data_IF_624919113954
#
_entry.id   IF_624919113954
#
_cell.length_a   1.000
_cell.length_b   1.000
_cell.length_c   1.000
_cell.angle_alpha   90.00
_cell.angle_beta   90.00
_cell.angle_gamma   90.00
#
_symmetry.space_group_name_H-M   'P 1'
#
loop_
_entity.id
_entity.type
_entity.pdbx_description
1 polymer ?
#
# COMPACT_ATOMS: atom_id res chain seq x y z
N UNK A 1 8.96 -9.87 -22.95
CA UNK A 1 10.46 -9.04 -22.66
C UNK A 1 10.09 -7.73 -23.34
N UNK A 2 10.22 -6.58 -22.59
CA UNK A 2 10.07 -5.69 -23.06
C UNK A 2 10.83 -4.81 -24.24
N UNK A 3 10.25 -4.07 -25.14
CA UNK A 3 11.20 -3.20 -26.18
C UNK A 3 12.25 -3.09 -25.72
N UNK A 4 13.24 -2.43 -24.65
CA UNK A 4 13.99 -2.10 -23.75
C UNK A 4 14.78 -3.35 -23.68
N UNK A 5 14.36 -4.50 -23.59
CA UNK A 5 14.93 -5.58 -23.45
C UNK A 5 16.03 -6.02 -24.42
N UNK A 6 14.71 -5.49 -25.73
CA UNK A 6 15.36 -6.00 -27.52
C UNK A 6 16.75 -4.98 -27.24
N UNK A 7 16.55 -3.94 -26.95
CA UNK A 7 17.69 -2.78 -27.41
C UNK A 7 19.15 -3.29 -26.65
N UNK A 8 19.45 -3.70 -25.30
CA UNK A 8 20.51 -3.92 -24.88
C UNK A 8 21.07 -5.27 -25.57
N UNK A 9 20.47 -6.12 -25.83
CA UNK A 9 20.72 -7.15 -26.80
C UNK A 9 20.76 -6.90 -28.11
N UNK A 10 20.02 -6.01 -28.62
CA UNK A 10 20.35 -5.57 -30.30
C UNK A 10 19.93 -3.76 -30.55
N UNK A 11 21.23 -3.45 -30.22
CA UNK A 11 21.33 -1.75 -30.48
C UNK A 11 20.79 -0.94 -31.45
N UNK A 12 20.61 -2.03 -32.68
CA UNK A 12 20.23 -1.24 -33.95
C UNK A 12 18.79 -1.65 -33.45
N UNK A 13 17.70 -1.83 -32.94
CA UNK A 13 16.37 -1.92 -32.84
C UNK A 13 16.22 -0.08 -31.82
N UNK A 14 16.90 0.18 -31.16
CA UNK A 14 16.81 1.87 -30.98
C UNK A 14 15.94 2.95 -31.26
N UNK A 15 16.38 3.06 -32.90
CA UNK A 15 16.44 4.17 -33.63
C UNK A 15 14.31 3.29 -33.94
N UNK A 16 14.39 2.05 -34.07
CA UNK A 16 12.62 1.79 -34.67
C UNK A 16 12.25 1.68 -33.60
N UNK A 17 12.75 1.90 -31.83
CA UNK A 17 11.82 1.98 -31.33
C UNK A 17 11.55 3.36 -31.13
N UNK A 18 12.46 4.16 -30.92
CA UNK A 18 12.03 6.00 -30.77
C UNK A 18 10.94 5.89 -31.72
N UNK A 19 11.04 5.31 -32.86
CA UNK A 19 10.38 5.47 -33.92
C UNK A 19 8.89 5.22 -34.06
N UNK A 20 8.70 3.63 -33.34
CA UNK A 20 7.54 3.09 -33.26
C UNK A 20 7.32 3.68 -31.82
N UNK A 21 7.73 4.32 -30.85
CA UNK A 21 7.00 4.86 -29.82
C UNK A 21 6.45 6.46 -30.44
N UNK A 22 7.24 6.93 -31.09
CA UNK A 22 6.19 8.54 -31.64
C UNK A 22 5.57 7.83 -32.39
N UNK A 23 5.23 7.05 -33.48
CA UNK A 23 3.90 6.74 -34.46
C UNK A 23 2.84 6.39 -33.53
N UNK A 24 3.32 5.29 -32.04
CA UNK A 24 1.91 5.11 -31.79
C UNK A 24 1.32 5.92 -30.63
N UNK A 25 2.48 7.03 -30.23
CA UNK A 25 1.82 8.56 -29.53
C UNK A 25 1.35 9.33 -30.05
N UNK A 26 1.92 9.57 -31.70
CA UNK A 26 0.72 10.19 -32.79
C UNK A 26 -0.71 9.90 -32.83
N UNK A 27 -0.57 8.30 -33.41
CA UNK A 27 -1.90 7.53 -33.28
C UNK A 27 -3.29 7.63 -31.90
N UNK A 28 -2.28 7.71 -31.04
CA UNK A 28 -3.38 7.17 -30.16
C UNK A 28 -3.39 9.30 -30.05
N UNK A 29 -2.91 10.04 -30.52
CA UNK A 29 -3.17 11.69 -30.03
C UNK A 29 -4.15 12.08 -31.47
N UNK A 30 -4.24 11.21 -32.36
CA UNK A 30 -4.98 11.51 -33.54
C UNK A 30 -6.62 10.73 -33.08
N UNK A 31 -6.76 9.57 -32.19
CA UNK A 31 -8.09 9.08 -31.40
C UNK A 31 -8.30 9.32 -30.72
N UNK A 32 -7.76 10.25 -29.41
CA UNK A 32 -8.17 11.28 -28.69
C UNK A 32 -8.66 11.90 -29.31
N UNK A 33 -8.50 12.96 -30.65
CA UNK A 33 -9.32 13.79 -31.50
C UNK A 33 -10.49 13.37 -31.60
N UNK A 34 -10.44 11.92 -31.87
CA UNK A 34 -11.99 12.16 -33.02
C UNK A 34 -12.46 11.28 -31.88
N UNK A 35 -12.57 10.63 -30.56
CA UNK A 35 -13.10 10.60 -29.44
C UNK A 35 -13.78 11.59 -28.48
N UNK A 36 -12.94 12.83 -28.83
CA UNK A 36 -13.42 14.53 -28.21
C UNK A 36 -14.56 15.02 -29.11
N UNK A 37 -14.52 14.41 -30.92
CA UNK A 37 -15.44 14.90 -31.32
C UNK A 37 -17.36 13.86 -31.13
N UNK A 38 -18.12 15.12 -30.87
CA UNK A 38 -19.29 14.32 -30.68
C UNK A 38 -20.06 14.05 -32.15
N UNK A 39 -19.65 13.85 -33.04
CA UNK A 39 -20.09 13.69 -34.15
C UNK A 39 -19.86 12.56 -34.96
N UNK A 40 -19.11 11.60 -34.06
CA UNK A 40 -18.85 10.21 -34.52
C UNK A 40 -19.22 9.06 -33.75
N UNK A 41 -19.59 8.14 -33.63
CA UNK A 41 -20.09 6.94 -32.97
C UNK A 41 -19.88 5.68 -33.58
N UNK A 42 -19.29 4.53 -32.68
CA UNK A 42 -19.06 5.08 -31.25
C UNK A 42 -17.95 6.09 -31.16
N UNK A 43 -18.04 7.08 -30.00
CA UNK A 43 -16.71 7.45 -30.10
C UNK A 43 -15.80 6.91 -29.36
N UNK A 44 -15.42 6.42 -28.61
CA UNK A 44 -14.54 5.03 -27.87
C UNK A 44 -14.17 4.10 -28.06
N UNK A 45 -12.81 3.28 -29.39
CA UNK A 45 -12.78 2.38 -29.16
C UNK A 45 -12.20 1.87 -28.31
N UNK A 46 -11.62 0.08 -28.25
CA UNK A 46 -11.60 -0.82 -26.96
C UNK A 46 -9.98 -0.39 -26.80
N UNK A 47 -9.59 -0.65 -28.21
CA UNK A 47 -8.55 -1.15 -29.04
C UNK A 47 -7.21 0.23 -28.86
N UNK A 48 -7.80 1.51 -28.89
CA UNK A 48 -7.45 3.12 -28.26
C UNK A 48 -7.16 2.95 -26.47
N UNK A 49 -8.09 2.85 -25.67
CA UNK A 49 -8.33 2.30 -24.67
C UNK A 49 -7.09 1.73 -24.03
N UNK A 50 -7.44 0.39 -24.83
CA UNK A 50 -6.06 -0.49 -24.62
C UNK A 50 -4.37 -0.17 -24.79
N UNK A 51 -4.43 0.72 -26.41
CA UNK A 51 -3.21 1.40 -26.39
C UNK A 51 -3.06 2.73 -25.05
N UNK A 52 -3.63 3.46 -25.11
CA UNK A 52 -3.09 4.48 -23.65
C UNK A 52 -2.85 3.58 -22.88
N UNK A 53 -3.58 2.54 -22.11
CA UNK A 53 -3.34 1.67 -20.65
C UNK A 53 -1.23 1.30 -21.02
N UNK A 54 -1.51 0.48 -22.45
CA UNK A 54 -0.09 -0.04 -22.62
C UNK A 54 1.19 0.68 -22.63
N UNK A 55 0.89 2.21 -23.39
CA UNK A 55 2.50 2.90 -23.40
C UNK A 55 1.93 3.49 -22.19
N UNK A 56 0.97 4.30 -21.37
CA UNK A 56 1.12 5.00 -20.32
C UNK A 56 1.70 3.99 -19.29
N UNK A 57 1.34 2.85 -18.18
CA UNK A 57 2.16 1.56 -18.00
C UNK A 57 3.21 1.54 -18.16
N UNK A 58 3.18 1.59 -19.26
CA UNK A 58 4.90 1.12 -20.03
C UNK A 58 5.52 2.32 -20.09
N UNK A 59 5.12 3.62 -20.13
CA UNK A 59 6.53 5.00 -19.57
C UNK A 59 6.55 5.27 -18.70
N UNK A 60 5.92 5.13 -17.37
CA UNK A 60 6.69 4.96 -15.65
C UNK A 60 7.86 4.79 -15.56
N UNK A 61 8.67 4.11 -16.58
CA UNK A 61 10.00 3.46 -16.38
C UNK A 61 11.04 4.74 -16.54
N UNK A 62 10.52 5.93 -17.13
CA UNK A 62 11.72 7.06 -17.21
C UNK A 62 11.10 8.43 -16.44
N UNK A 63 11.56 8.41 -15.27
CA UNK A 63 11.96 9.48 -13.94
C UNK A 63 10.09 10.08 -14.09
N UNK A 64 9.65 10.30 -12.87
CA UNK A 64 8.31 10.83 -12.58
C UNK A 64 8.90 12.72 -13.14
N UNK A 65 9.55 13.02 -13.28
CA UNK A 65 9.85 14.37 -13.46
C UNK A 65 9.42 15.02 -14.78
N UNK A 66 9.09 14.25 -15.92
CA UNK A 66 9.33 15.14 -17.59
C UNK A 66 8.28 14.07 -18.31
N UNK A 67 6.97 13.89 -17.68
CA UNK A 67 6.17 12.82 -18.86
C UNK A 67 5.78 14.03 -19.78
N UNK A 68 6.32 14.15 -20.86
CA UNK A 68 5.94 14.93 -22.32
C UNK A 68 4.26 14.25 -22.59
N UNK A 69 3.56 13.74 -22.00
CA UNK A 69 2.44 13.01 -22.35
C UNK A 69 1.29 12.89 -21.13
N UNK A 70 0.25 13.34 -20.72
CA UNK A 70 -0.67 13.28 -19.88
C UNK A 70 -1.49 11.75 -19.88
N UNK A 71 -0.99 10.79 -19.94
CA UNK A 71 -1.33 9.51 -20.52
C UNK A 71 -2.50 8.77 -19.39
N UNK A 72 -2.53 9.02 -17.76
CA UNK A 72 -3.08 8.78 -17.02
C UNK A 72 -4.84 10.12 -17.31
N UNK A 73 -4.42 11.11 -17.46
CA UNK A 73 -5.58 11.81 -17.93
C UNK A 73 -6.47 10.90 -18.99
N UNK A 74 -5.35 11.22 -20.53
CA UNK A 74 -6.15 10.36 -21.28
C UNK A 74 -6.95 8.98 -20.98
N UNK A 75 -6.73 8.23 -19.99
CA UNK A 75 -7.24 7.47 -19.83
C UNK A 75 -8.48 7.43 -18.94
N UNK A 76 -8.25 8.21 -17.88
CA UNK A 76 -9.92 9.08 -17.27
C UNK A 76 -11.03 9.65 -18.35
N UNK A 77 -9.93 10.33 -19.10
CA UNK A 77 -10.85 10.69 -19.89
C UNK A 77 -11.88 9.83 -20.97
N UNK A 78 -10.69 9.18 -21.64
CA UNK A 78 -11.72 8.05 -22.77
C UNK A 78 -12.69 7.21 -22.00
N UNK A 79 -11.98 6.87 -20.67
CA UNK A 79 -13.34 5.74 -19.54
C UNK A 79 -14.40 6.75 -19.32
N UNK A 80 -14.51 8.07 -19.04
CA UNK A 80 -15.73 8.91 -18.55
C UNK A 80 -15.99 8.95 -20.40
N UNK A 81 -15.57 9.32 -21.56
CA UNK A 81 -16.23 9.16 -22.57
C UNK A 81 -17.08 8.52 -23.03
N UNK A 82 -16.31 7.13 -23.26
CA UNK A 82 -17.13 5.73 -23.35
C UNK A 82 -18.05 5.14 -22.46
N UNK A 83 -18.29 5.70 -21.44
CA UNK A 83 -19.22 5.52 -20.18
C UNK A 83 -20.93 6.18 -20.75
N UNK A 84 -20.79 7.38 -21.23
CA UNK A 84 -22.02 7.95 -21.94
C UNK A 84 -22.44 7.52 -22.90
N UNK A 85 -21.84 6.52 -24.13
CA UNK A 85 -22.02 5.89 -24.99
C UNK A 85 -22.40 4.31 -24.91
N UNK A 86 -22.37 3.60 -23.43
CA UNK A 86 -21.88 2.34 -23.07
C UNK A 86 -23.23 1.49 -23.62
N UNK A 87 -22.30 0.30 -24.37
CA UNK A 87 -23.50 -0.80 -25.26
C UNK A 87 -23.46 -1.90 -23.84
N UNK A 88 -24.36 -2.61 -23.86
CA UNK A 88 -24.71 -3.36 -23.44
C UNK A 88 -23.22 -4.81 -23.16
N UNK A 89 -22.98 -4.76 -24.43
CA UNK A 89 -21.89 -5.71 -25.09
C UNK A 89 -20.39 -5.42 -24.16
N UNK A 90 -19.93 -4.11 -24.33
CA UNK A 90 -19.03 -3.21 -23.66
C UNK A 90 -18.99 -2.83 -21.87
N UNK A 91 -20.02 -2.80 -21.36
CA UNK A 91 -19.99 -3.20 -19.68
C UNK A 91 -19.00 -3.46 -19.20
N UNK A 92 -19.30 -5.00 -19.62
CA UNK A 92 -17.74 -5.41 -18.91
C UNK A 92 -16.42 -5.24 -18.94
N UNK A 93 -15.97 -4.73 -20.66
CA UNK A 93 -15.12 -4.37 -21.26
C UNK A 93 -14.35 -3.16 -20.34
N UNK A 94 -15.47 -1.88 -20.24
CA UNK A 94 -15.49 -0.72 -19.49
C UNK A 94 -15.22 -1.19 -18.25
N UNK A 95 -15.81 -1.78 -16.90
CA UNK A 95 -15.64 -2.44 -15.75
C UNK A 95 -14.22 -2.78 -15.91
N UNK A 96 -13.52 -3.60 -16.25
CA UNK A 96 -12.37 -4.32 -16.60
C UNK A 96 -11.30 -2.69 -17.02
N UNK A 97 -11.65 -2.09 -17.51
CA UNK A 97 -10.13 -0.74 -17.48
C UNK A 97 -10.70 0.26 -16.37
N UNK A 98 -11.62 0.03 -16.13
CA UNK A 98 -11.88 0.72 -14.74
C UNK A 98 -10.99 0.15 -13.50
N UNK A 99 -11.07 -0.99 -13.13
CA UNK A 99 -10.34 -1.82 -12.55
C UNK A 99 -8.63 -1.51 -12.44
N UNK A 100 -8.30 -1.96 -13.92
CA UNK A 100 -7.32 -1.46 -14.37
C UNK A 100 -6.99 0.06 -13.67
N UNK A 101 -7.75 0.93 -14.05
CA UNK A 101 -7.67 2.68 -13.80
C UNK A 101 -7.17 2.84 -12.20
N UNK A 102 -7.89 2.02 -11.34
CA UNK A 102 -7.72 1.86 -9.82
C UNK A 102 -6.32 1.38 -9.54
N UNK A 103 -5.88 0.51 -9.81
CA UNK A 103 -4.61 -0.16 -9.94
C UNK A 103 -3.43 0.89 -9.94
N UNK A 104 -3.82 1.75 -11.82
CA UNK A 104 -2.90 2.72 -11.99
C UNK A 104 -2.66 3.69 -11.02
N UNK A 105 -3.84 4.35 -10.64
CA UNK A 105 -4.09 5.59 -9.66
C UNK A 105 -3.54 4.91 -8.60
N UNK A 106 -3.28 3.91 -7.67
CA UNK A 106 -2.63 3.78 -6.33
C UNK A 106 -1.22 3.45 -6.78
N UNK A 107 -0.70 3.54 -7.95
CA UNK A 107 1.12 3.46 -8.21
C UNK A 107 1.09 4.89 -8.18
N UNK A 108 0.43 6.07 -9.27
CA UNK A 108 0.69 7.08 -9.79
C UNK A 108 0.30 7.89 -8.04
N UNK A 109 0.31 7.50 -7.11
CA UNK A 109 -0.06 8.38 -6.17
C UNK A 109 1.33 8.56 -5.15
N UNK A 110 2.48 7.97 -5.79
CA UNK A 110 3.41 8.52 -5.46
C UNK A 110 3.99 10.00 -5.99
N UNK A 111 3.32 10.19 -7.48
CA UNK A 111 3.35 11.44 -8.50
C UNK A 111 1.95 12.19 -7.83
N UNK A 112 1.88 13.57 -8.20
CA UNK A 112 0.79 14.46 -7.84
C UNK A 112 -0.40 13.92 -9.25
N UNK A 113 -0.32 12.96 -9.80
CA UNK A 113 -1.39 12.64 -10.90
C UNK A 113 -2.57 11.62 -10.40
N UNK A 114 -2.40 10.60 -8.89
CA UNK A 114 -3.51 10.11 -9.00
C UNK A 114 -5.05 11.07 -8.15
N UNK A 115 -6.03 10.40 -8.33
CA UNK A 115 -7.05 11.01 -8.03
C UNK A 115 -7.58 10.79 -6.71
N UNK A 116 -6.83 9.68 -6.32
CA UNK A 116 -7.20 8.91 -4.82
C UNK A 116 -7.07 10.20 -3.33
N UNK A 117 -6.37 11.25 -3.50
CA UNK A 117 -5.80 12.23 -3.03
C UNK A 117 -7.36 13.20 -2.78
N UNK A 118 -7.83 13.23 -3.65
CA UNK A 118 -9.16 14.15 -4.14
C UNK A 118 -10.58 13.04 -3.63
N UNK A 119 -10.48 11.75 -3.88
CA UNK A 119 -11.36 10.63 -3.38
C UNK A 119 -11.63 10.98 -1.61
N UNK A 120 -10.50 10.61 -1.10
CA UNK A 120 -9.70 11.11 0.22
C UNK A 120 -10.50 12.43 0.98
N UNK A 121 -10.13 13.66 0.28
CA UNK A 121 -10.55 14.65 0.50
C UNK A 121 -12.39 14.74 0.61
N UNK A 122 -12.92 14.13 -0.19
CA UNK A 122 -14.18 14.32 -0.20
C UNK A 122 -14.65 13.55 0.63
N UNK A 123 -14.22 12.03 1.10
CA UNK A 123 -15.02 11.41 2.09
C UNK A 123 -14.20 12.21 3.57
N UNK A 124 -13.41 12.85 3.99
CA UNK A 124 -13.07 14.18 4.65
C UNK A 124 -14.21 14.41 4.90
N UNK A 125 -14.31 15.20 3.95
CA UNK A 125 -15.37 16.62 4.02
C UNK A 125 -16.50 16.10 4.88
N UNK A 126 -17.09 15.02 4.58
CA UNK A 126 -18.36 14.52 5.14
C UNK A 126 -17.80 13.81 6.54
N UNK A 127 -17.06 13.98 6.91
CA UNK A 127 -16.70 13.57 8.42
C UNK A 127 -16.55 15.01 8.80
N UNK A 128 -15.84 16.37 8.13
CA UNK A 128 -15.97 17.37 9.11
C UNK A 128 -16.86 18.12 9.02
N UNK A 129 -18.23 17.85 7.90
CA UNK A 129 -19.61 18.10 8.36
C UNK A 129 -20.65 17.74 9.37
N UNK A 130 -20.22 16.95 9.78
CA UNK A 130 -21.04 15.60 10.46
C UNK A 130 -20.21 15.97 12.16
N UNK A 131 -18.79 16.19 12.34
CA UNK A 131 -18.26 17.04 13.44
C UNK A 131 -18.30 18.37 13.72
N UNK A 132 -18.81 19.66 12.60
CA UNK A 132 -19.22 20.86 12.95
C UNK A 132 -20.86 21.03 12.78
N UNK A 133 -21.52 19.63 12.74
CA UNK A 133 -23.08 19.32 12.86
C UNK A 133 -22.95 19.30 14.78
N UNK A 134 -22.04 18.17 14.80
CA UNK A 134 -22.07 17.82 16.13
C UNK A 134 -21.69 18.93 17.47
N UNK A 135 -21.19 19.73 16.71
CA UNK A 135 -20.54 21.26 17.72
C UNK A 135 -21.69 21.82 17.54
N UNK A 136 -22.59 21.97 17.45
CA UNK A 136 -23.14 22.98 16.90
C UNK A 136 -22.63 24.44 16.14
N UNK A 137 -21.62 24.26 15.12
CA UNK A 137 -21.22 25.36 14.32
C UNK A 137 -22.27 25.92 13.45
N UNK A 138 -22.37 27.06 12.93
CA UNK A 138 -23.34 27.57 11.60
C UNK A 138 -22.61 27.03 10.71
N UNK A 139 -23.28 26.87 10.01
CA UNK A 139 -22.85 26.11 8.33
C UNK A 139 -22.99 27.36 7.43
N UNK A 140 -21.45 27.66 7.05
CA UNK A 140 -21.03 28.67 6.07
C UNK A 140 -22.12 28.66 4.68
N UNK A 141 -22.38 27.39 4.51
CA UNK A 141 -23.39 27.37 2.94
C UNK A 141 -24.66 27.03 3.38
N UNK A 142 -25.26 28.57 3.62
CA UNK A 142 -27.07 28.45 2.93
C UNK A 142 -27.55 27.86 2.01
N UNK A 143 -27.03 27.05 1.32
CA UNK A 143 -27.70 26.09 -0.52
C UNK A 143 -27.12 24.94 -0.78
N UNK A 144 -27.80 23.89 0.52
CA UNK A 144 -27.85 22.78 0.39
C UNK A 144 -28.73 22.20 1.30
N UNK A 145 -29.52 22.29 1.34
CA UNK A 145 -30.94 21.04 2.07
C UNK A 145 -30.06 20.01 1.83
N UNK A 146 -28.67 19.48 2.39
CA UNK A 146 -28.32 17.63 2.24
C UNK A 146 -29.01 17.64 3.57
N UNK A 147 -30.31 16.39 3.31
CA UNK A 147 -30.87 15.14 4.17
C UNK A 147 -29.31 14.54 4.89
N UNK A 148 -28.86 14.49 5.19
CA UNK A 148 -27.89 13.26 5.59
C UNK A 148 -28.37 12.12 5.62
N UNK A 149 -28.33 11.37 4.39
CA UNK A 149 -28.54 10.46 4.15
C UNK A 149 -28.11 9.65 5.64
N UNK A 150 -28.53 8.80 6.55
CA UNK A 150 -27.95 7.93 7.65
C UNK A 150 -27.22 7.10 6.61
N UNK A 151 -25.97 7.15 6.93
CA UNK A 151 -24.83 6.21 6.24
C UNK A 151 -25.00 5.06 7.61
N UNK A 152 -26.12 4.48 8.04
CA UNK A 152 -26.12 3.20 8.63
C UNK A 152 -24.90 2.53 7.48
N UNK A 153 -24.20 2.16 7.91
CA UNK A 153 -23.21 1.64 7.22
C UNK A 153 -24.18 -0.08 7.20
N UNK A 154 -24.47 0.22 5.82
CA UNK A 154 -25.41 -1.19 5.11
C UNK A 154 -23.98 -2.00 5.16
N UNK A 155 -23.89 -3.39 5.85
CA UNK A 155 -22.59 -3.97 4.92
C UNK A 155 -23.19 -4.30 3.51
N UNK A 156 -22.37 -3.71 2.45
CA UNK A 156 -22.72 -3.87 1.53
C UNK A 156 -23.01 -5.23 0.94
N UNK A 157 -24.56 -5.29 0.47
CA UNK A 157 -25.14 -6.91 0.97
C UNK A 157 -24.80 -7.75 0.00
N UNK A 158 -24.26 -7.10 -0.94
CA UNK A 158 -23.08 -7.84 -1.96
C UNK A 158 -21.88 -8.64 -1.82
N UNK A 159 -22.29 -9.96 -0.86
CA UNK A 159 -20.53 -10.72 -0.67
C UNK A 159 -20.12 -10.93 -2.09
N UNK A 160 -19.98 -9.78 -3.22
CA UNK A 160 -19.03 -10.14 -4.10
C UNK A 160 -18.19 -9.26 -4.60
N UNK A 161 -16.67 -9.43 -4.21
CA UNK A 161 -15.66 -8.81 -4.78
C UNK A 161 -15.41 -9.19 -5.85
N UNK A 162 -15.03 -7.88 -6.17
CA UNK A 162 -14.20 -7.95 -8.09
C UNK A 162 -13.52 -8.87 -8.22
N UNK A 163 -13.08 -9.36 -9.49
CA UNK A 163 -12.42 -10.79 -9.79
C UNK A 163 -10.79 -9.93 -9.50
N UNK A 164 -9.86 -11.03 -9.79
CA UNK A 164 -8.28 -10.40 -10.49
C UNK A 164 -8.05 -9.96 -11.80
N UNK A 165 -8.23 -8.92 -11.82
CA UNK A 165 -8.40 -8.22 -12.95
C UNK A 165 -7.08 -8.62 -13.56
N UNK A 166 -6.83 -9.35 -14.94
CA UNK A 166 -6.01 -9.59 -16.00
C UNK A 166 -4.70 -8.50 -16.19
N UNK A 167 -5.39 -7.14 -16.28
CA UNK A 167 -4.09 -6.21 -15.92
C UNK A 167 -3.67 -6.22 -14.79
N UNK A 168 -4.09 -6.12 -13.58
CA UNK A 168 -3.75 -5.69 -12.10
C UNK A 168 -3.28 -6.80 -11.39
N UNK A 169 -3.51 -8.46 -11.74
CA UNK A 169 -3.42 -9.53 -10.81
C UNK A 169 -4.41 -9.39 -9.76
N UNK A 170 -4.98 -8.64 -9.10
CA UNK A 170 -6.16 -8.24 -8.01
C UNK A 170 -7.19 -7.97 -7.90
N UNK A 171 -8.25 -7.84 -7.33
CA UNK A 171 -9.36 -7.37 -6.80
C UNK A 171 -9.19 -5.67 -6.58
N UNK A 172 -10.13 -5.02 -7.56
CA UNK A 172 -10.24 -3.67 -7.50
C UNK A 172 -10.56 -2.87 -5.62
N UNK A 173 -11.38 -3.81 -5.17
CA UNK A 173 -11.54 -3.25 -3.69
C UNK A 173 -10.80 -3.07 -3.32
N UNK A 174 -9.47 -4.17 -2.72
CA UNK A 174 -8.50 -3.86 -2.11
C UNK A 174 -7.64 -2.83 -2.05
N UNK A 175 -7.26 -2.81 -3.84
CA UNK A 175 -6.13 -1.71 -4.20
C UNK A 175 -6.61 -0.30 -4.19
N UNK A 176 -8.22 -0.30 -3.95
CA UNK A 176 -8.40 1.24 -4.01
C UNK A 176 -8.49 1.32 -2.67
N UNK A 177 -9.01 0.51 -1.24
CA UNK A 177 -9.08 0.71 -0.47
C UNK A 177 -7.65 0.98 0.14
N UNK A 178 -6.36 -0.03 0.01
CA UNK A 178 -5.13 0.48 -0.29
C UNK A 178 -4.43 1.31 -0.24
N UNK A 179 -4.89 2.16 -1.95
CA UNK A 179 -4.37 3.03 -2.19
C UNK A 179 -4.89 4.64 -1.48
N UNK A 180 -6.14 4.49 -0.79
CA UNK A 180 -6.95 5.49 -0.35
C UNK A 180 -5.91 5.64 1.45
N UNK A 181 -5.33 4.06 1.67
CA UNK A 181 -4.79 3.74 3.23
C UNK A 181 -3.53 5.01 3.14
N UNK A 182 -2.64 4.57 1.98
CA UNK A 182 -1.82 5.22 1.91
C UNK A 182 -1.77 6.78 1.62
N UNK A 183 -2.99 7.45 0.79
CA UNK A 183 -2.98 8.43 0.70
C UNK A 183 -3.03 9.24 2.41
N UNK A 184 -4.14 8.38 3.13
CA UNK A 184 -4.39 9.08 4.42
C UNK A 184 -3.07 9.06 5.20
N UNK A 185 -2.38 7.82 5.41
CA UNK A 185 -1.25 7.45 6.21
C UNK A 185 0.06 8.81 5.60
N UNK A 186 -0.18 9.42 4.34
CA UNK A 186 0.98 10.38 4.06
C UNK A 186 0.43 11.79 4.81
N UNK A 187 -1.63 12.00 4.47
CA UNK A 187 -1.65 13.06 4.67
C UNK A 187 -1.81 13.22 6.62
N UNK A 188 -1.73 12.04 6.91
CA UNK A 188 -1.33 12.23 8.58
C UNK A 188 0.31 13.01 8.94
N UNK A 189 1.25 12.12 8.44
CA UNK A 189 2.63 12.28 8.03
C UNK A 189 3.14 13.87 8.16
N UNK A 190 2.14 14.32 7.06
CA UNK A 190 2.39 16.10 6.86
C UNK A 190 1.86 16.56 7.75
N UNK A 191 0.84 16.19 8.61
CA UNK A 191 0.00 17.07 9.43
C UNK A 191 0.79 17.04 10.81
N UNK A 192 1.21 16.34 11.16
CA UNK A 192 2.27 15.69 12.44
C UNK A 192 3.66 16.14 12.21
N UNK A 193 4.14 16.88 11.08
CA UNK A 193 5.48 17.66 10.76
C UNK A 193 5.60 18.72 12.12
N UNK A 194 6.82 18.63 12.45
CA UNK A 194 7.40 19.60 13.83
C UNK A 194 6.81 20.83 13.60
N UNK A 195 6.75 21.28 12.32
CA UNK A 195 6.56 22.77 11.88
C UNK A 195 5.15 23.38 11.83
N UNK A 196 4.08 22.04 12.00
CA UNK A 196 2.84 22.46 12.09
C UNK A 196 1.97 23.41 12.97
N UNK A 197 1.54 24.15 12.52
CA UNK A 197 1.01 25.36 13.85
C UNK A 197 -0.26 24.31 14.13
N UNK A 198 -0.43 23.59 15.33
CA UNK A 198 -1.58 23.39 15.91
C UNK A 198 -2.89 24.73 15.93
N UNK A 199 -3.89 24.68 15.35
CA UNK A 199 -5.29 25.15 14.85
C UNK A 199 -6.56 23.99 14.98
N UNK A 200 -7.61 25.16 15.24
CA UNK A 200 -8.64 24.03 15.24
C UNK A 200 -8.81 23.21 14.00
N UNK A 201 -8.30 23.89 12.46
CA UNK A 201 -8.54 23.38 11.10
C UNK A 201 -7.76 22.39 11.38
N UNK A 202 -6.66 22.09 11.51
CA UNK A 202 -5.37 20.45 12.01
C UNK A 202 -6.40 19.62 13.05
N UNK A 203 -6.36 20.14 14.49
CA UNK A 203 -7.18 19.06 15.23
C UNK A 203 -8.43 18.73 14.68
N UNK A 204 -9.71 19.35 13.99
CA UNK A 204 -10.39 18.90 13.16
C UNK A 204 -10.11 17.86 12.04
N UNK A 205 -8.84 18.37 11.82
CA UNK A 205 -8.60 17.24 10.07
C UNK A 205 -7.72 15.74 10.89
N UNK A 206 -7.68 15.99 11.59
CA UNK A 206 -6.79 14.74 12.72
C UNK A 206 -7.67 13.74 13.11
N UNK A 207 -9.07 14.37 13.89
CA UNK A 207 -10.12 13.34 14.52
C UNK A 207 -10.72 12.80 13.24
N UNK A 208 -10.98 13.83 12.08
CA UNK A 208 -11.40 13.32 10.65
C UNK A 208 -10.58 11.55 10.04
N UNK A 209 -8.98 12.07 10.16
CA UNK A 209 -8.43 11.47 9.67
C UNK A 209 -8.62 10.20 10.25
N UNK A 210 -8.80 9.99 12.18
CA UNK A 210 -8.51 8.90 12.78
C UNK A 210 -10.06 8.26 12.37
N UNK A 211 -10.94 9.12 11.72
CA UNK A 211 -12.64 8.38 11.89
C UNK A 211 -12.31 7.49 10.48
N UNK A 212 -11.65 8.15 9.71
CA UNK A 212 -11.14 7.24 8.23
C UNK A 212 -10.52 6.19 8.74
N UNK A 213 -9.89 6.53 9.30
CA UNK A 213 -8.70 5.38 10.22
C UNK A 213 -9.75 3.39 10.53
N UNK A 214 -10.40 4.23 11.05
CA UNK A 214 -11.34 3.31 11.81
C UNK A 214 -12.01 2.65 10.91
N UNK A 215 -13.01 3.64 9.52
CA UNK A 215 -13.25 2.91 8.43
C UNK A 215 -12.47 1.88 7.40
N UNK A 216 -11.56 2.64 7.49
CA UNK A 216 -10.98 1.60 6.04
C UNK A 216 -10.35 0.36 7.41
N UNK A 217 -10.04 0.49 8.58
CA UNK A 217 -9.73 -0.68 9.24
C UNK A 217 -10.82 -1.66 9.64
N UNK A 218 -12.26 -0.99 9.55
CA UNK A 218 -13.38 -1.80 9.11
C UNK A 218 -13.07 -2.84 7.77
N UNK A 219 -13.14 -2.03 7.03
CA UNK A 219 -13.44 -2.66 5.57
C UNK A 219 -12.86 -3.39 5.12
N UNK A 220 -11.58 -3.09 5.65
CA UNK A 220 -9.97 -4.42 5.32
C UNK A 220 -10.73 -5.26 6.08
N UNK A 221 -10.64 -5.48 7.87
CA UNK A 221 -11.10 -6.74 8.32
C UNK A 221 -12.33 -7.41 7.76
N UNK A 222 -13.38 -7.05 7.12
CA UNK A 222 -14.40 -7.36 6.27
C UNK A 222 -14.33 -7.80 5.47
N UNK A 223 -13.59 -7.71 4.46
CA UNK A 223 -13.09 -8.58 3.24
C UNK A 223 -12.44 -10.19 3.63
N UNK A 224 -13.26 -11.19 2.78
CA UNK A 224 -13.17 -12.44 3.02
C UNK A 224 -12.45 -13.12 1.23
N UNK A 225 -11.25 -13.18 1.46
CA UNK A 225 -10.87 -13.41 -0.29
C UNK A 225 -10.70 -14.90 -0.31
N UNK A 226 -11.29 -15.99 1.01
CA UNK A 226 -11.23 -17.44 0.88
C UNK A 226 -13.09 -17.41 0.31
N UNK A 227 -14.15 -16.93 0.99
CA UNK A 227 -15.08 -16.83 0.57
C UNK A 227 -15.71 -16.18 -0.59
N UNK A 228 -15.02 -15.32 -1.41
CA UNK A 228 -15.61 -14.44 -2.59
C UNK A 228 -15.58 -15.61 -3.37
N UNK A 229 -16.78 -15.45 -4.03
CA UNK A 229 -17.58 -16.23 -5.06
C UNK A 229 -17.26 -15.10 -6.11
N UNK A 230 -16.79 -15.16 -7.31
CA UNK A 230 -16.01 -14.53 -8.35
C UNK A 230 -17.53 -14.01 -8.95
N UNK A 231 -18.05 -13.34 -8.86
CA UNK A 231 -19.39 -12.97 -9.92
C UNK A 231 -19.67 -13.73 -11.13
N UNK A 232 -18.51 -13.68 -11.90
CA UNK A 232 -18.90 -14.38 -13.62
C UNK A 232 -18.88 -16.32 -13.35
N UNK A 233 -18.68 -16.66 -11.84
CA UNK A 233 -18.54 -18.23 -11.68
C UNK A 233 -20.26 -18.42 -10.92
N UNK A 234 -20.86 -17.65 -10.98
CA UNK A 234 -21.99 -17.61 -10.25
C UNK A 234 -23.05 -17.89 -11.37
N UNK A 235 -21.90 -17.07 -12.63
CA UNK A 235 -22.55 -17.00 -14.16
C UNK A 235 -21.82 -18.36 -14.94
N UNK A 236 -21.34 -18.90 -14.36
CA UNK A 236 -20.76 -20.51 -15.38
C UNK A 236 -19.78 -20.55 -15.34
N UNK A 237 -18.64 -19.23 -15.51
CA UNK A 237 -17.45 -19.00 -16.24
C UNK A 237 -16.53 -19.00 -14.69
N UNK A 238 -15.91 -20.59 -14.86
CA UNK A 238 -14.61 -20.44 -13.91
C UNK A 238 -13.45 -19.40 -14.24
N UNK A 239 -12.77 -18.76 -13.24
CA UNK A 239 -11.68 -18.09 -13.22
C UNK A 239 -10.92 -18.89 -13.39
N UNK A 240 -9.93 -19.07 -14.37
CA UNK A 240 -8.85 -20.04 -14.73
C UNK A 240 -7.56 -18.34 -15.50
N UNK A 241 -7.12 -18.82 -14.60
CA UNK A 241 -5.03 -17.95 -15.54
C UNK A 241 -4.96 -18.59 -16.65
N UNK A 242 -4.85 -20.24 -16.69
CA UNK A 242 -4.33 -21.16 -17.57
C UNK A 242 -3.02 -20.78 -17.73
N UNK A 243 -2.41 -20.22 -16.60
CA UNK A 243 -0.69 -20.16 -15.80
C UNK A 243 -0.50 -21.05 -14.97
N UNK A 244 -0.12 -21.85 -15.46
CA UNK A 244 0.77 -22.69 -14.23
C UNK A 244 2.01 -22.30 -13.27
N UNK A 245 2.35 -21.09 -13.80
CA UNK A 245 3.18 -20.12 -13.05
C UNK A 245 3.12 -19.04 -11.96
N UNK A 246 1.21 -18.82 -12.45
CA UNK A 246 0.71 -18.34 -11.33
C UNK A 246 -0.89 -18.00 -11.55
N UNK A 247 -0.98 -19.77 -10.84
CA UNK A 247 -2.66 -19.79 -10.58
C UNK A 247 -3.27 -18.53 -9.94
N UNK A 248 -4.42 -19.09 -9.58
CA UNK A 248 -5.51 -17.73 -9.05
C UNK A 248 -5.04 -17.75 -7.73
N UNK A 249 -4.36 -18.97 -6.61
CA UNK A 249 -4.23 -18.91 -5.95
C UNK A 249 -3.13 -18.13 -5.43
N UNK A 250 -1.80 -17.89 -6.45
CA UNK A 250 -0.70 -16.78 -6.21
C UNK A 250 -1.60 -15.40 -6.56
N UNK A 251 -2.87 -15.08 -6.71
CA UNK A 251 -3.74 -14.09 -6.37
C UNK A 251 -4.46 -13.79 -5.74
N UNK A 252 -5.24 -14.44 -5.00
CA UNK A 252 -5.60 -14.53 -3.66
C UNK A 252 -4.35 -14.31 -2.67
N UNK A 253 -3.39 -15.12 -2.44
CA UNK A 253 -2.44 -14.67 -1.59
C UNK A 253 -2.11 -13.09 -1.68
N UNK A 254 -1.52 -12.70 -2.80
CA UNK A 254 -1.34 -11.16 -3.58
C UNK A 254 -2.51 -10.39 -2.96
N UNK A 255 -4.03 -10.44 -2.95
CA UNK A 255 -5.25 -9.62 -2.86
C UNK A 255 -4.87 -9.74 -1.05
N UNK A 256 -4.31 -10.20 -0.35
CA UNK A 256 -4.56 -11.31 1.07
C UNK A 256 -3.23 -10.28 1.65
N UNK A 257 -2.08 -10.37 0.91
CA UNK A 257 -1.03 -9.37 0.98
C UNK A 257 -1.55 -7.72 0.99
N UNK A 258 -1.90 -7.42 0.17
CA UNK A 258 -2.58 -5.77 0.02
C UNK A 258 -3.82 -5.95 0.94
N UNK A 259 -4.08 -6.64 1.60
CA UNK A 259 -5.29 -6.22 2.70
C UNK A 259 -4.43 -6.14 3.73
N UNK A 260 -3.49 -7.35 4.29
CA UNK A 260 -2.32 -7.28 5.56
C UNK A 260 -1.80 -6.27 5.67
N UNK A 261 -0.96 -5.49 3.79
CA UNK A 261 0.02 -4.61 4.19
C UNK A 261 -0.85 -3.18 4.45
N UNK A 262 -2.05 -3.40 3.78
CA UNK A 262 -2.85 -1.77 4.00
C UNK A 262 -3.54 -1.59 5.90
N UNK A 263 -3.83 -2.80 6.51
CA UNK A 263 -3.96 -3.03 7.71
C UNK A 263 -2.49 -2.23 8.80
N UNK A 264 -1.22 -2.95 8.11
CA UNK A 264 -0.08 -2.44 8.83
C UNK A 264 0.57 -1.19 8.93
N UNK A 265 -0.07 -0.40 7.31
CA UNK A 265 0.23 0.75 7.24
C UNK A 265 -0.40 1.93 8.21
N UNK A 266 -1.76 1.48 8.40
CA UNK A 266 -2.96 2.37 9.32
C UNK A 266 -1.95 2.40 10.94
N UNK A 267 -1.73 0.60 10.71
CA UNK A 267 -1.22 0.63 12.32
C UNK A 267 0.46 1.39 12.80
N UNK A 268 1.25 1.46 11.33
CA UNK A 268 2.37 2.13 11.85
C UNK A 268 2.17 3.82 11.78
N UNK A 269 0.63 4.31 10.74
CA UNK A 269 0.68 6.12 11.00
C UNK A 269 0.00 6.32 12.01
N UNK A 270 -1.26 5.59 12.97
CA UNK A 270 -2.14 5.85 14.32
C UNK A 270 -2.27 4.77 15.25
N UNK A 271 -1.48 5.58 15.92
CA UNK A 271 -0.73 5.03 17.29
C UNK A 271 -2.71 4.18 17.89
N UNK A 272 -3.08 5.17 18.17
CA UNK A 272 -4.56 5.15 18.60
C UNK A 272 -5.63 3.94 18.29
N UNK A 273 -5.12 3.86 16.87
CA UNK A 273 -5.99 2.58 16.56
C UNK A 273 -5.85 1.26 17.10
N UNK A 274 -7.42 0.60 17.35
CA UNK A 274 -7.03 -0.27 18.36
C UNK A 274 -6.78 -1.48 17.30
N UNK A 275 -6.12 -2.21 18.38
CA UNK A 275 -5.25 -3.99 17.81
C UNK A 275 -6.01 -4.70 17.80
N UNK A 276 -6.67 -5.39 16.56
CA UNK A 276 -7.69 -5.99 16.24
C UNK A 276 -6.45 -7.21 15.27
N UNK A 277 -6.62 -8.42 15.98
CA UNK A 277 -5.98 -9.53 15.28
C UNK A 277 -7.69 -10.03 14.43
N UNK A 278 -6.82 -10.46 13.17
CA UNK A 278 -8.23 -11.38 12.72
C UNK A 278 -7.25 -12.86 12.54
N UNK A 279 -7.89 -13.39 13.14
CA UNK A 279 -7.51 -15.25 13.10
C UNK A 279 -9.09 -15.14 12.21
N UNK A 280 -8.54 -16.15 11.24
CA UNK A 280 -9.77 -16.59 10.50
C UNK A 280 -10.29 -16.97 11.13
N UNK A 281 -12.17 -16.53 10.85
CA UNK A 281 -12.80 -17.01 11.92
C UNK A 281 -13.30 -16.35 13.02
N UNK A 282 -12.08 -15.52 13.96
CA UNK A 282 -12.68 -15.04 14.91
C UNK A 282 -11.56 -13.92 15.00
N UNK A 283 -12.09 -12.76 15.14
CA UNK A 283 -11.74 -11.27 15.44
C UNK A 283 -11.62 -11.30 17.16
N UNK A 284 -10.49 -11.55 17.47
CA UNK A 284 -10.31 -11.32 19.10
C UNK A 284 -9.83 -9.86 19.24
N UNK A 285 -10.13 -8.62 19.87
CA UNK A 285 -9.75 -7.33 20.20
C UNK A 285 -8.27 -8.06 21.71
N UNK A 286 -7.48 -7.65 21.19
CA UNK A 286 -6.70 -7.86 22.21
C UNK A 286 -5.76 -7.00 23.23
N UNK A 287 -6.89 -5.55 23.08
CA UNK A 287 -6.95 -4.61 23.92
C UNK A 287 -7.59 -3.73 23.92
N UNK A 288 -9.00 -3.35 24.65
CA UNK A 288 -9.80 -2.22 24.89
C UNK A 288 -9.41 -1.80 26.31
N UNK A 289 -9.25 -0.31 25.58
CA UNK A 289 -8.39 0.81 26.92
C UNK A 289 -8.51 0.33 28.28
N UNK A 290 -7.30 -0.41 29.06
CA UNK A 290 -7.24 0.22 30.61
C UNK A 290 -6.08 0.63 31.07
N UNK A 291 -5.57 1.76 31.68
CA UNK A 291 -4.75 2.14 32.35
C UNK A 291 -3.16 2.41 31.54
N UNK A 292 -3.00 3.64 31.14
CA UNK A 292 -1.79 4.30 31.04
C UNK A 292 -0.36 3.73 31.43
N UNK A 293 0.11 2.90 31.48
CA UNK A 293 1.57 2.50 31.70
C UNK A 293 2.46 2.57 30.31
N UNK A 294 3.13 3.74 30.01
CA UNK A 294 3.17 3.90 29.18
C UNK A 294 4.70 3.26 28.38
N UNK A 295 5.52 2.78 29.33
CA UNK A 295 6.68 1.61 28.55
C UNK A 295 5.84 0.15 28.64
N UNK A 296 4.82 -0.53 28.90
CA UNK A 296 4.36 -1.33 28.21
C UNK A 296 3.80 -1.58 27.38
N UNK A 297 2.89 -0.06 26.81
CA UNK A 297 1.72 0.29 25.96
C UNK A 297 2.81 0.14 24.80
N UNK A 298 4.26 0.80 24.95
CA UNK A 298 4.86 0.70 23.14
C UNK A 298 5.78 -0.38 22.79
N UNK A 299 5.84 -1.40 24.09
CA UNK A 299 6.57 -2.57 23.69
C UNK A 299 5.15 -3.64 23.16
N UNK A 300 4.31 -3.47 23.78
CA UNK A 300 3.05 -4.36 23.46
C UNK A 300 2.78 -4.10 22.23
N UNK A 301 2.59 -2.60 21.48
CA UNK A 301 2.40 -2.44 20.48
C UNK A 301 3.42 -2.64 19.39
N UNK A 302 5.16 -2.56 19.55
CA UNK A 302 6.19 -3.19 18.50
C UNK A 302 5.85 -4.68 18.53
N UNK A 303 5.48 -5.26 19.50
CA UNK A 303 5.37 -6.78 19.05
C UNK A 303 3.98 -7.00 17.81
N UNK A 304 2.75 -6.22 18.56
CA UNK A 304 1.98 -6.49 17.33
C UNK A 304 2.44 -6.09 16.58
N UNK A 305 2.81 -4.41 15.59
CA UNK A 305 3.52 -4.22 14.73
C UNK A 305 4.74 -5.39 14.00
N UNK A 306 5.45 -6.10 14.71
CA UNK A 306 6.20 -7.11 13.97
C UNK A 306 5.20 -8.35 14.15
N UNK A 307 4.45 -8.74 14.56
CA UNK A 307 3.57 -9.79 14.44
C UNK A 307 3.09 -9.55 13.11
N UNK A 308 2.47 -8.50 13.05
CA UNK A 308 1.56 -8.01 11.26
C UNK A 308 2.49 -8.51 10.31
N UNK A 309 3.80 -7.73 10.87
CA UNK A 309 4.61 -7.50 9.65
C UNK A 309 4.87 -9.10 9.05
N UNK A 310 5.65 -10.15 10.17
CA UNK A 310 5.69 -11.07 10.15
C UNK A 310 4.58 -11.61 9.60
N UNK A 311 3.17 -11.62 9.66
CA UNK A 311 2.01 -12.38 8.72
C UNK A 311 2.22 -12.00 7.16
N UNK A 312 2.60 -10.70 7.17
CA UNK A 312 2.65 -10.08 5.88
C UNK A 312 3.86 -10.92 5.26
N UNK A 313 4.94 -10.80 5.86
CA UNK A 313 6.20 -11.44 5.05
C UNK A 313 6.09 -13.30 4.83
N UNK A 314 5.04 -13.81 5.64
CA UNK A 314 4.37 -15.21 5.80
C UNK A 314 3.65 -15.32 4.88
N UNK A 315 2.75 -14.12 4.43
CA UNK A 315 1.40 -14.59 3.28
C UNK A 315 2.50 -14.68 1.49
N UNK A 316 3.59 -13.31 1.66
CA UNK A 316 4.45 -13.43 0.36
C UNK A 316 5.01 -14.70 0.04
N UNK A 317 5.88 -15.06 0.84
CA UNK A 317 6.66 -16.50 0.95
C UNK A 317 5.77 -17.65 0.94
N UNK A 318 4.73 -17.72 0.61
CA UNK A 318 3.97 -18.67 0.03
C UNK A 318 3.80 -18.53 -1.24
N UNK A 319 3.91 -17.70 -2.17
CA UNK A 319 4.27 -17.08 -3.40
C UNK A 319 5.77 -17.48 -4.00
N UNK A 320 5.62 -18.48 -4.97
CA UNK A 320 6.63 -18.27 -5.67
C UNK A 320 7.54 -17.28 -6.23
N UNK A 321 8.79 -17.18 -6.29
CA UNK A 321 9.75 -16.27 -7.22
C UNK A 321 9.43 -15.84 -8.63
N UNK A 322 9.26 -16.94 -9.06
CA UNK A 322 8.68 -16.99 -10.44
C UNK A 322 7.00 -16.72 -10.93
N UNK A 323 6.37 -16.72 -9.88
CA UNK A 323 5.02 -15.84 -10.17
C UNK A 323 4.85 -15.10 -10.71
N UNK A 324 4.44 -15.06 -12.19
CA UNK A 324 4.30 -13.95 -12.90
C UNK A 324 3.34 -12.64 -12.21
N UNK A 325 2.68 -12.96 -10.94
CA UNK A 325 1.80 -11.86 -9.92
C UNK A 325 3.26 -11.09 -8.99
N UNK A 326 4.94 -11.17 -9.87
CA UNK A 326 5.72 -10.53 -8.73
C UNK A 326 5.82 -9.25 -9.55
N UNK A 327 5.26 -8.72 -10.73
CA UNK A 327 5.56 -7.07 -11.08
C UNK A 327 4.58 -6.50 -9.92
N UNK A 328 3.75 -6.93 -9.43
CA UNK A 328 2.30 -6.28 -8.65
C UNK A 328 2.94 -6.50 -7.01
N UNK A 329 4.20 -7.55 -6.65
CA UNK A 329 4.35 -7.03 -5.45
C UNK A 329 5.40 -6.02 -4.86
N UNK A 330 6.36 -4.87 -5.91
CA UNK A 330 7.18 -4.45 -4.98
C UNK A 330 6.57 -3.41 -3.72
N UNK A 331 5.26 -3.02 -3.87
CA UNK A 331 4.41 -2.51 -2.85
C UNK A 331 4.31 -3.24 -1.47
N UNK A 332 4.21 -4.32 -1.77
CA UNK A 332 3.93 -4.48 -0.77
C UNK A 332 5.45 -5.34 0.27
N UNK A 333 6.37 -5.58 -0.65
CA UNK A 333 7.63 -5.38 -0.01
C UNK A 333 8.24 -4.57 0.58
N UNK A 334 7.75 -3.11 0.03
CA UNK A 334 8.07 -1.75 0.83
C UNK A 334 7.19 -1.62 1.95
N UNK A 335 6.23 -2.11 2.44
CA UNK A 335 5.29 -1.86 3.09
C UNK A 335 5.71 -3.15 4.78
N UNK A 336 6.16 -4.14 4.06
CA UNK A 336 6.76 -5.59 4.98
C UNK A 336 8.32 -4.33 5.32
N UNK A 337 9.00 -3.77 4.46
CA UNK A 337 10.11 -3.39 5.05
C UNK A 337 9.67 -2.18 5.96
N UNK A 338 8.67 -1.52 6.17
CA UNK A 338 8.27 -0.57 6.78
C UNK A 338 8.33 -0.81 8.31
N UNK A 339 7.67 -2.11 8.37
CA UNK A 339 7.35 -3.03 9.62
C UNK A 339 8.97 -3.76 9.82
N UNK A 340 9.91 -3.89 9.31
CA UNK A 340 11.08 -4.41 10.13
C UNK A 340 11.84 -3.55 10.95
N UNK A 341 11.55 -3.13 11.73
CA UNK A 341 12.39 -2.55 13.02
C UNK A 341 13.30 -3.05 13.55
N UNK A 342 14.24 -3.02 14.22
CA UNK A 342 15.46 -3.47 15.38
C UNK A 342 14.96 -2.73 16.30
N UNK A 343 13.97 -3.64 17.30
CA UNK A 343 13.75 -2.23 18.16
C UNK A 343 15.07 -2.94 19.53
N UNK A 344 15.57 -1.83 20.19
CA UNK A 344 16.68 -2.11 21.24
C UNK A 344 15.82 -1.86 22.37
N UNK A 345 14.95 -2.37 22.89
CA UNK A 345 14.57 -2.47 23.48
C UNK A 345 15.41 -3.44 24.85
N UNK A 346 16.60 -2.87 25.48
CA UNK A 346 17.23 -3.01 26.24
C UNK A 346 16.30 -4.01 27.53
N UNK A 347 16.70 -5.18 27.71
CA UNK A 347 15.83 -6.16 28.65
C UNK A 347 17.17 -6.06 29.78
N UNK A 348 16.59 -4.74 30.45
CA UNK A 348 16.87 -4.63 32.04
C UNK A 348 16.14 -5.63 32.35
N UNK A 349 17.13 -6.64 32.67
CA UNK A 349 16.61 -7.92 33.80
C UNK A 349 16.83 -6.76 35.20
N UNK A 350 15.48 -6.63 35.72
CA UNK A 350 15.28 -6.12 37.16
C UNK A 350 15.73 -7.36 37.81
N UNK A 351 17.25 -7.48 37.83
CA UNK A 351 17.39 -8.47 39.23
C UNK A 351 17.53 -7.61 40.61
N UNK A 352 15.81 -7.44 40.77
CA UNK A 352 15.90 -7.13 41.82
C UNK A 352 16.68 -7.94 43.03
N UNK A 353 17.83 -7.06 43.11
CA UNK A 353 18.68 -7.69 44.51
C UNK A 353 17.54 -7.05 45.71
N UNK A 354 16.89 -7.92 46.37
CA UNK A 354 16.48 -8.25 47.30
C UNK A 354 17.73 -7.95 48.12
N UNK A 355 17.69 -6.95 48.87
CA UNK A 355 19.38 -6.70 49.99
C UNK A 355 18.63 -6.60 51.51
N UNK A 356 18.76 -8.27 51.73
CA UNK A 356 18.94 -8.55 53.35
C UNK A 356 19.96 -8.13 53.34
N UNK A 357 20.79 -7.42 54.36
CA UNK A 357 21.67 -7.16 55.28
C UNK A 357 21.57 -8.22 56.63
N UNK A 358 22.32 -9.25 56.14
CA UNK A 358 22.97 -10.10 58.10
C UNK A 358 24.55 -10.73 57.69
N UNK A 359 25.12 -10.51 57.61
CA UNK A 359 26.48 -11.14 58.89
C UNK A 359 27.38 -11.53 58.29
N UNK A 360 28.78 -11.62 58.61
CA UNK A 360 29.85 -11.62 58.49
C UNK A 360 30.30 -13.31 59.05
N UNK A 361 31.01 -13.87 57.99
CA UNK A 361 32.41 -14.80 58.30
C UNK A 361 32.88 -15.05 56.93
N UNK A 362 34.29 -15.25 56.81
CA UNK A 362 34.66 -15.06 55.65
C UNK A 362 35.29 -16.59 55.16
N UNK A 363 35.80 -16.99 53.91
CA UNK A 363 37.39 -17.82 53.26
C UNK A 363 37.23 -17.15 52.37
N UNK A 364 38.84 -16.82 51.82
CA UNK A 364 39.42 -16.46 50.73
C UNK A 364 39.36 -17.84 49.92
N UNK A 365 39.12 -17.72 48.55
CA UNK A 365 40.16 -18.42 47.34
C UNK A 365 39.99 -18.10 46.20
N UNK A 366 40.67 -18.23 44.98
CA UNK A 366 40.80 -18.03 43.49
C UNK A 366 40.52 -18.75 42.51
N UNK A 367 40.52 -17.97 41.26
CA UNK A 367 40.27 -18.72 40.45
C UNK A 367 38.54 -19.42 39.67
N UNK A 368 38.19 -19.23 38.66
CA UNK A 368 38.97 -19.18 37.42
C UNK A 368 38.26 -18.40 36.04
N UNK A 369 38.89 -18.17 34.89
CA UNK A 369 38.41 -17.79 34.15
C UNK A 369 37.76 -18.99 33.20
N UNK A 370 36.52 -18.32 32.98
CA UNK A 370 35.86 -19.39 31.48
C UNK A 370 34.87 -18.36 30.97
N UNK A 371 34.89 -17.58 30.20
CA UNK A 371 33.99 -17.81 28.71
C UNK A 371 32.63 -17.91 28.51
N UNK A 372 31.70 -17.06 27.85
CA UNK A 372 30.91 -17.59 27.05
C UNK A 372 29.93 -16.04 27.23
N UNK A 373 30.14 -15.19 27.50
CA UNK A 373 28.98 -14.16 26.74
C UNK A 373 28.67 -13.85 25.21
N UNK A 374 28.17 -15.30 24.57
CA UNK A 374 27.20 -15.41 23.50
C UNK A 374 26.37 -14.24 23.47
N UNK A 375 26.57 -12.76 23.34
CA UNK A 375 25.26 -12.27 23.34
C UNK A 375 24.17 -13.05 22.90
N UNK A 376 23.14 -13.29 23.38
CA UNK A 376 21.93 -14.25 22.76
C UNK A 376 21.15 -12.99 22.19
N UNK A 377 21.06 -12.59 20.79
CA UNK A 377 20.19 -11.88 20.16
C UNK A 377 18.98 -12.57 20.21
N UNK A 378 17.97 -11.45 20.95
CA UNK A 378 16.68 -11.76 20.62
C UNK A 378 16.02 -12.43 20.03
N UNK A 379 14.69 -13.30 19.88
CA UNK A 379 14.46 -14.47 18.93
C UNK A 379 14.53 -13.65 18.07
N UNK A 380 13.15 -12.33 18.50
CA UNK A 380 12.74 -10.66 17.12
C UNK A 380 13.99 -10.71 16.39
N UNK A 381 14.78 -10.43 17.03
CA UNK A 381 15.71 -9.89 15.84
C UNK A 381 16.47 -11.21 14.60
N UNK A 382 16.37 -12.17 14.69
CA UNK A 382 16.77 -13.16 14.29
C UNK A 382 15.62 -13.33 13.17
N UNK A 383 14.45 -13.21 13.92
CA UNK A 383 13.26 -13.11 12.34
C UNK A 383 13.23 -11.54 11.80
N UNK A 384 13.27 -10.44 12.18
CA UNK A 384 13.60 -9.49 11.72
C UNK A 384 14.61 -9.74 10.67
N UNK A 385 15.62 -10.07 10.90
CA UNK A 385 16.83 -10.17 9.51
C UNK A 385 16.58 -11.31 8.70
N UNK A 386 16.01 -12.56 9.15
CA UNK A 386 15.49 -13.21 8.04
C UNK A 386 14.39 -12.86 7.02
N UNK A 387 13.64 -11.75 8.13
CA UNK A 387 12.80 -10.99 6.60
C UNK A 387 12.97 -9.85 6.02
N UNK A 388 13.85 -9.46 6.35
CA UNK A 388 14.70 -8.16 5.65
C UNK A 388 15.54 -9.09 4.91
N UNK A 389 16.23 -10.29 4.66
CA UNK A 389 16.80 -11.18 3.98
C UNK A 389 15.99 -11.24 2.78
N UNK A 390 14.72 -11.66 3.28
CA UNK A 390 14.00 -12.58 2.42
C UNK A 390 13.08 -11.47 1.82
N UNK A 391 12.59 -9.81 2.02
CA UNK A 391 12.15 -8.85 1.44
C UNK A 391 13.40 -8.16 0.30
N UNK A 392 14.36 -8.38 0.80
CA UNK A 392 15.84 -7.98 -0.44
C UNK A 392 16.23 -8.95 -1.30
N UNK A 393 16.11 -10.07 -0.94
CA UNK A 393 16.39 -11.11 -2.00
C UNK A 393 15.01 -10.58 -2.75
N UNK A 394 14.09 -11.16 -2.56
CA UNK A 394 12.39 -10.87 -3.78
C UNK A 394 12.66 -9.53 -4.21
N UNK A 395 13.46 -8.31 -3.72
CA UNK A 395 13.40 -7.12 -4.85
C UNK A 395 14.62 -7.76 -5.90
N UNK A 396 15.66 -7.49 -4.99
CA UNK A 396 16.46 -7.81 -5.92
C UNK A 396 16.92 -9.04 -7.11
N UNK A 397 15.58 -10.23 -6.74
CA UNK A 397 15.27 -11.01 -8.29
C UNK A 397 14.53 -10.30 -9.00
N UNK A 398 13.94 -9.44 -8.93
CA UNK A 398 12.84 -8.54 -9.51
C UNK A 398 14.08 -7.50 -10.54
N UNK A 399 14.67 -7.02 -9.42
CA UNK A 399 15.59 -6.10 -10.54
C UNK A 399 16.58 -7.14 -11.64
N UNK A 400 16.74 -8.03 -11.44
CA UNK A 400 17.61 -9.50 -12.27
C UNK A 400 16.97 -8.89 -13.47
N UNK A 401 15.64 -9.60 -13.03
CA UNK A 401 14.78 -9.76 -14.37
C UNK A 401 14.42 -8.35 -15.57
N UNK A 402 15.07 -7.39 -15.06
CA UNK A 402 14.69 -6.48 -15.93
C UNK A 402 16.30 -6.04 -16.31
N UNK A 403 16.06 -4.93 -17.82
CA UNK A 403 17.57 -4.83 -17.76
C UNK A 403 17.97 -3.88 -17.87
N UNK A 404 17.12 -2.66 -17.55
CA UNK A 404 17.60 -1.61 -17.72
C UNK A 404 17.31 -1.15 -15.93
N UNK A 405 18.65 -0.31 -15.51
CA UNK A 405 18.82 -0.54 -14.29
C UNK A 405 18.15 0.92 -13.64
N UNK A 406 16.57 0.86 -13.94
CA UNK A 406 15.77 2.15 -13.86
C UNK A 406 15.03 2.00 -12.23
N UNK A 407 15.38 0.87 -12.40
CA UNK A 407 14.40 0.81 -10.63
C UNK A 407 15.10 -0.10 -9.29
N UNK A 408 16.46 0.82 -9.47
CA UNK A 408 17.49 0.76 -7.97
C UNK A 408 16.87 1.78 -6.55
N UNK A 409 15.83 2.32 -7.41
CA UNK A 409 14.89 3.30 -6.35
C UNK A 409 14.26 2.56 -5.23
N UNK A 410 13.54 1.03 -5.89
CA UNK A 410 12.90 0.65 -4.74
C UNK A 410 13.78 0.09 -3.39
N UNK A 411 14.83 -0.58 -4.18
CA UNK A 411 15.86 -1.27 -3.30
C UNK A 411 16.55 -0.05 -2.20
N UNK A 412 16.96 1.04 -2.62
CA UNK A 412 17.57 2.39 -2.11
C UNK A 412 16.79 3.14 -1.43
N UNK A 413 15.64 2.43 -1.42
CA UNK A 413 14.24 3.10 -0.57
C UNK A 413 14.56 2.45 0.42
N UNK A 414 13.88 0.69 0.16
CA UNK A 414 14.64 -0.20 1.63
C UNK A 414 15.79 0.23 2.30
N UNK A 415 16.79 0.34 1.46
CA UNK A 415 18.04 1.01 2.43
C UNK A 415 17.90 1.64 2.76
N UNK A 416 17.05 2.88 2.47
CA UNK A 416 17.24 4.08 3.42
C UNK A 416 16.36 4.11 4.72
N UNK A 417 15.05 3.52 4.53
CA UNK A 417 14.25 3.17 5.50
C UNK A 417 14.89 2.39 6.75
N UNK A 418 15.54 1.36 6.42
CA UNK A 418 16.39 0.54 7.15
C UNK A 418 17.36 1.07 7.95
N UNK A 419 18.14 1.90 7.38
CA UNK A 419 19.14 2.42 7.62
C UNK A 419 18.69 4.05 8.86
N UNK A 420 17.46 4.59 8.24
CA UNK A 420 16.97 5.39 9.29
C UNK A 420 16.27 5.09 10.98
N UNK A 421 15.70 3.68 10.40
CA UNK A 421 15.51 2.76 11.83
C UNK A 421 16.40 2.52 12.49
N UNK A 422 17.59 1.70 12.27
CA UNK A 422 18.96 1.10 13.03
C UNK A 422 20.20 2.54 13.18
N UNK A 423 19.87 3.40 12.66
CA UNK A 423 20.64 4.75 13.23
C UNK A 423 19.87 5.69 14.62
N UNK A 424 18.38 5.51 13.81
CA UNK A 424 17.74 6.43 15.18
C UNK A 424 17.48 6.01 16.91
N UNK A 425 18.00 6.64 17.59
CA UNK A 425 18.30 6.92 18.88
C UNK A 425 16.88 6.52 19.52
N UNK A 426 17.60 5.38 20.67
CA UNK A 426 16.16 4.82 21.47
C UNK A 426 15.79 6.69 22.44
N UNK A 427 14.57 6.83 21.99
CA UNK A 427 13.16 7.64 22.81
C UNK A 427 12.96 8.63 21.55
N UNK A 428 13.45 8.66 20.73
CA UNK A 428 12.97 9.91 19.47
C UNK A 428 11.96 8.93 18.44
N UNK A 429 10.66 9.68 18.17
CA UNK A 429 9.58 9.36 17.37
C UNK A 429 10.45 8.98 16.12
N UNK A 430 10.57 7.38 15.47
CA UNK A 430 11.31 7.01 14.45
C UNK A 430 10.31 7.58 13.18
N UNK A 431 11.20 8.35 12.80
CA UNK A 431 10.24 8.77 11.03
C UNK A 431 9.69 7.90 10.60
N UNK A 432 8.61 8.30 10.20
CA UNK A 432 7.47 7.49 8.77
C UNK A 432 7.89 6.95 7.85
N UNK A 433 7.95 5.89 6.85
CA UNK A 433 9.02 5.77 5.80
C UNK A 433 8.59 6.32 4.30
N UNK A 434 7.23 6.83 4.84
CA UNK A 434 6.98 8.18 3.60
C UNK A 434 7.50 9.17 3.67
N UNK A 435 7.66 9.50 5.12
CA UNK A 435 8.71 10.86 5.06
C UNK A 435 10.11 10.50 4.05
N UNK A 436 10.61 9.71 4.64
CA UNK A 436 11.63 8.85 4.05
C UNK A 436 11.80 8.74 2.37
N UNK A 437 10.61 8.37 1.75
CA UNK A 437 10.43 8.64 0.65
C UNK A 437 10.48 10.16 0.18
N UNK A 438 9.56 10.75 0.55
CA UNK A 438 9.77 12.32 0.71
C UNK A 438 10.92 13.37 0.65
N UNK A 439 11.73 13.29 1.35
CA UNK A 439 13.06 13.21 1.03
C UNK A 439 13.96 13.53 0.48
N UNK A 440 14.34 11.87 0.48
CA UNK A 440 14.82 11.02 -0.87
C UNK A 440 14.47 11.93 -1.76
N UNK A 441 13.03 11.22 -2.11
CA UNK A 441 13.06 11.67 -3.61
C UNK A 441 13.13 10.39 -4.44
N UNK A 442 13.37 9.17 -3.35
CA UNK A 442 12.90 8.03 -4.13
C UNK A 442 11.45 7.49 -4.26
N UNK A 443 10.90 7.06 -5.52
CA UNK A 443 9.75 6.61 -5.84
C UNK A 443 9.97 5.16 -5.77
N UNK A 444 8.55 4.50 -5.58
CA UNK A 444 8.43 2.98 -6.18
C UNK A 444 7.88 2.86 -7.76
N UNK A 445 9.03 2.84 -8.59
CA UNK A 445 9.02 2.71 -9.58
C UNK A 445 8.10 1.29 -9.89
N UNK A 446 7.02 1.07 -10.68
CA UNK A 446 6.23 -0.50 -10.98
C UNK A 446 7.64 -0.57 -12.33
N UNK A 447 6.97 -1.84 -12.29
CA UNK A 447 7.93 -2.90 -13.24
C UNK A 447 6.83 -3.15 -13.94
#
# INVERSE_FOLDING_TARGET
>A
MSATCLIDVMPQLNKTLESARAQATSTILEGMEQARDASQSPRVAADLVFAVFGLGTSSHWAAFTDQKHPWLEFARELLSIWKLELSKLDELLHEYFCQALTYWEMIALTGNCSSIPAKLQRKRRQYQDRLRLAMHLPNSNNNTSYEAPEMSWVPRPDLFGTRPNSWCGVSKEVIDVFGQVLALCRSACETNRPRSTLTVLTTSNVLCDMALAHEFQRELLGMDFDALILQEEDHGFPVQTRDDTTPISHLLLTAEAYRQASLLQLHLSFNDLEMIQHLKGSTSTLFTGQSFQMKGDEKARAQFLLRMTLELVGILRRIPAESGSKSIHPMLYVSAAAGLRHDTWTETQDISSASVPAKEAGIVTRATLSEDQGSFLPAHSMEISAARKFVWTRLSGLQQAFPERTSDSTLRLVKAIWKEYDDSPSGHPCTHWLDVMAETGLGITLW
#
